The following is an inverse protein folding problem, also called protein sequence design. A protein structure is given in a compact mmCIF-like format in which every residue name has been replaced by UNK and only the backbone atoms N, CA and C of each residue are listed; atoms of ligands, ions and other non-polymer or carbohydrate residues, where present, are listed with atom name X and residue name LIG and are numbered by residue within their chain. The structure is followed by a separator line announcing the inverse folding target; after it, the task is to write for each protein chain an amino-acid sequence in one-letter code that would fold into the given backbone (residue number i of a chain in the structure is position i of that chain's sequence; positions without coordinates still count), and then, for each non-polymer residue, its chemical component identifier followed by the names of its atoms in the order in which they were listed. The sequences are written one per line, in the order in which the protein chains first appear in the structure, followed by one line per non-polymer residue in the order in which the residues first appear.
data_IF_098339418168
#
_entry.id   IF_098339418168
#
_cell.length_a   1.000
_cell.length_b   1.000
_cell.length_c   1.000
_cell.angle_alpha   90.00
_cell.angle_beta   90.00
_cell.angle_gamma   90.00
#
_symmetry.space_group_name_H-M   'P 1'
#
loop_
_entity.id
_entity.type
_entity.pdbx_description
1 polymer ?
#
# COMPACT_ATOMS: atom_id res chain seq x y z
N UNK A 1 7.01 -14.21 4.87
CA UNK A 1 6.21 -14.59 4.00
C UNK A 1 5.97 -13.93 2.82
N UNK A 2 6.02 -12.10 2.84
CA UNK A 2 5.49 -11.21 1.18
C UNK A 2 6.90 -11.31 0.46
N UNK A 3 8.05 -11.48 1.16
CA UNK A 3 9.04 -11.49 0.54
C UNK A 3 9.74 -12.76 -0.11
N UNK A 4 8.66 -14.35 0.13
CA UNK A 4 9.39 -15.20 -0.39
C UNK A 4 8.98 -15.57 -2.02
N UNK A 5 10.02 -15.50 -2.61
CA UNK A 5 9.69 -16.01 -3.87
C UNK A 5 9.00 -17.31 -4.60
N UNK A 6 9.00 -18.08 -3.40
CA UNK A 6 8.27 -19.36 -3.15
C UNK A 6 6.67 -19.01 -3.50
N UNK A 7 6.38 -18.21 -2.93
CA UNK A 7 4.96 -17.89 -2.71
C UNK A 7 4.31 -16.69 -3.77
N UNK A 8 5.38 -15.69 -4.11
CA UNK A 8 5.00 -14.81 -4.37
C UNK A 8 5.54 -14.45 -6.00
N UNK A 9 6.68 -15.39 -6.62
CA UNK A 9 7.15 -15.41 -8.13
C UNK A 9 8.62 -14.83 -7.75
N UNK A 10 9.23 -14.83 -8.94
CA UNK A 10 10.42 -14.18 -8.51
C UNK A 10 10.50 -12.42 -9.12
N UNK A 11 9.26 -11.57 -8.71
CA UNK A 11 8.57 -10.03 -8.61
C UNK A 11 9.23 -10.01 -7.47
N UNK A 12 8.92 -11.20 -6.26
CA UNK A 12 8.54 -10.86 -4.69
C UNK A 12 8.99 -9.24 -4.00
N UNK A 13 9.58 -9.10 -4.82
CA UNK A 13 10.72 -7.61 -4.27
C UNK A 13 10.33 -6.54 -4.52
N UNK A 14 9.11 -6.58 -5.34
CA UNK A 14 8.84 -5.49 -6.44
C UNK A 14 7.10 -4.88 -6.07
N UNK A 15 6.98 -3.48 -6.30
CA UNK A 15 5.77 -3.02 -5.83
C UNK A 15 5.18 -3.00 -6.73
N UNK A 16 4.33 -4.15 -6.89
CA UNK A 16 3.30 -4.33 -8.32
C UNK A 16 1.63 -4.32 -7.56
N UNK A 17 1.15 -3.32 -7.55
CA UNK A 17 -0.47 -3.35 -7.48
C UNK A 17 -1.19 -4.29 -8.47
N UNK A 18 -0.78 -4.62 -9.55
CA UNK A 18 -1.57 -5.71 -10.40
C UNK A 18 -1.65 -6.41 -10.15
N UNK A 19 -1.15 -7.18 -9.07
CA UNK A 19 -1.36 -8.37 -8.15
C UNK A 19 -2.48 -8.91 -7.88
N UNK A 20 -3.31 -7.80 -7.48
CA UNK A 20 -4.81 -7.51 -6.71
C UNK A 20 -5.73 -7.59 -7.63
N UNK A 21 -5.41 -6.86 -8.64
CA UNK A 21 -6.28 -7.09 -9.70
C UNK A 21 -6.46 -7.83 -10.49
N UNK A 22 -7.70 -8.31 -11.40
CA UNK A 22 -7.52 -9.30 -12.58
C UNK A 22 -7.92 -8.36 -13.55
N UNK A 23 -6.83 -9.19 -14.56
CA UNK A 23 -6.77 -8.54 -15.54
C UNK A 23 -8.02 -8.64 -16.67
N UNK A 24 -8.77 -9.33 -16.28
CA UNK A 24 -9.91 -9.20 -17.16
C UNK A 24 -11.13 -8.76 -16.95
N UNK A 25 -11.45 -8.53 -15.67
CA UNK A 25 -12.57 -7.70 -15.28
C UNK A 25 -12.13 -6.37 -14.52
N UNK A 26 -10.42 -6.22 -14.08
CA UNK A 26 -10.11 -5.14 -13.74
C UNK A 26 -10.50 -5.03 -12.17
N UNK A 27 -11.95 -5.76 -11.45
CA UNK A 27 -12.00 -6.71 -10.11
C UNK A 27 -10.72 -6.75 -9.30
N UNK A 28 -11.25 -6.14 -8.16
CA UNK A 28 -10.29 -6.79 -7.04
C UNK A 28 -10.07 -8.56 -6.46
N UNK A 29 -8.92 -8.93 -7.12
CA UNK A 29 -8.88 -10.41 -6.92
C UNK A 29 -8.21 -10.95 -5.21
N UNK A 30 -9.56 -11.67 -4.64
CA UNK A 30 -9.21 -12.72 -2.93
C UNK A 30 -8.00 -13.24 -3.05
N UNK A 31 -6.92 -12.30 -2.39
CA UNK A 31 -5.80 -13.23 -1.85
C UNK A 31 -6.39 -13.45 -0.44
N UNK A 32 -6.15 -15.19 -0.12
CA UNK A 32 -5.95 -15.82 0.94
C UNK A 32 -5.10 -14.92 2.12
N UNK A 33 -5.85 -14.28 3.47
CA UNK A 33 -5.08 -14.21 4.47
C UNK A 33 -3.78 -14.95 5.25
N UNK A 34 -4.10 -16.32 4.65
CA UNK A 34 -2.97 -16.96 5.07
C UNK A 34 -1.62 -16.60 4.35
N UNK A 35 -1.58 -15.62 3.15
CA UNK A 35 -0.86 -16.04 1.88
C UNK A 35 -0.09 -14.89 2.27
N UNK A 36 -1.09 -13.88 2.58
CA UNK A 36 -0.63 -12.02 3.08
C UNK A 36 -1.29 -11.83 4.54
N UNK A 37 -0.41 -12.08 5.35
CA UNK A 37 -0.58 -12.30 6.99
C UNK A 37 -0.91 -10.48 7.75
N UNK A 38 -1.55 -9.64 6.99
CA UNK A 38 -0.86 -8.48 7.28
C UNK A 38 -1.74 -7.73 8.70
N UNK A 39 -3.02 -8.62 8.32
CA UNK A 39 -4.50 -8.23 9.31
C UNK A 39 -4.43 -10.01 10.09
N UNK A 40 -3.43 -10.62 9.92
CA UNK A 40 -3.94 -11.91 10.54
C UNK A 40 -4.53 -12.86 9.68
N UNK A 41 -5.09 -13.81 10.37
CA UNK A 41 -5.91 -14.92 9.68
C UNK A 41 -7.20 -15.56 10.87
N UNK A 42 -7.98 -16.33 10.21
CA UNK A 42 -9.10 -17.25 11.35
C UNK A 42 -9.54 -16.22 12.15
N UNK A 43 -10.08 -16.60 13.41
CA UNK A 43 -11.05 -15.90 14.04
C UNK A 43 -10.11 -15.14 15.40
N UNK A 44 -8.74 -15.03 14.97
CA UNK A 44 -7.84 -13.85 15.83
C UNK A 44 -7.05 -12.67 14.48
N UNK A 45 -7.50 -12.69 13.23
CA UNK A 45 -7.98 -11.49 12.40
C UNK A 45 -7.83 -10.26 13.27
N UNK A 46 -7.37 -9.27 12.92
CA UNK A 46 -7.21 -7.90 13.31
C UNK A 46 -8.56 -7.57 13.30
N UNK A 47 -9.54 -7.03 14.67
CA UNK A 47 -11.07 -6.92 14.76
C UNK A 47 -11.00 -4.86 13.82
N UNK A 48 -9.51 -4.60 13.92
CA UNK A 48 -9.78 -3.40 13.54
C UNK A 48 -9.33 -3.48 12.00
N UNK A 49 -9.06 -4.19 11.04
CA UNK A 49 -8.77 -4.15 9.73
C UNK A 49 -9.85 -3.27 9.11
N UNK A 50 -10.98 -3.07 8.92
CA UNK A 50 -11.87 -2.62 8.31
C UNK A 50 -11.91 -1.15 8.95
N UNK A 51 -11.62 -0.84 9.78
CA UNK A 51 -11.58 0.74 9.89
C UNK A 51 -10.11 1.26 9.75
N UNK A 52 -8.98 0.38 9.50
CA UNK A 52 -7.69 0.53 9.17
C UNK A 52 -7.96 0.99 7.78
N UNK A 53 -8.36 -0.06 6.97
CA UNK A 53 -8.58 -0.06 5.54
C UNK A 53 -9.64 1.18 4.83
N UNK A 54 -10.14 1.45 5.79
CA UNK A 54 -11.11 2.79 5.20
C UNK A 54 -10.62 3.60 5.67
N UNK A 55 -9.73 4.08 6.94
CA UNK A 55 -9.02 5.17 7.06
C UNK A 55 -7.53 5.56 5.66
N UNK A 56 -6.91 4.17 5.42
CA UNK A 56 -6.14 3.98 4.51
C UNK A 56 -6.57 4.87 3.21
N UNK A 57 -7.52 3.95 3.09
CA UNK A 57 -8.12 4.74 1.35
C UNK A 57 -8.86 6.00 1.68
N UNK A 58 -9.33 6.70 2.67
CA UNK A 58 -9.37 8.31 2.88
C UNK A 58 -8.06 9.14 2.84
N UNK A 59 -7.18 8.44 3.51
CA UNK A 59 -6.01 9.39 3.97
C UNK A 59 -5.24 9.66 2.22
N UNK A 60 -5.18 8.14 1.60
CA UNK A 60 -4.42 7.72 0.43
C UNK A 60 -5.28 8.78 -0.78
N UNK A 61 -7.13 8.91 -0.80
CA UNK A 61 -7.41 9.38 -2.18
C UNK A 61 -7.34 10.81 -1.70
N UNK A 62 -7.31 11.19 -0.54
CA UNK A 62 -6.94 12.93 0.09
C UNK A 62 -5.99 13.73 0.22
N UNK A 63 -4.94 12.79 0.14
CA UNK A 63 -3.49 13.26 -0.46
C UNK A 63 -3.13 13.16 -1.86
N UNK A 64 -3.50 11.72 -2.53
CA UNK A 64 -3.22 11.89 -3.84
C UNK A 64 -4.19 12.43 -4.94
N UNK A 65 -5.33 13.32 -4.42
CA UNK A 65 -6.27 13.98 -5.11
C UNK A 65 -5.86 15.70 -5.10
N UNK A 66 -4.48 15.73 -4.52
CA UNK A 66 -4.36 17.01 -4.37
C UNK A 66 -3.15 17.25 -4.51
N UNK A 67 -2.25 16.46 -4.06
CA UNK A 67 -0.29 16.19 -3.71
C UNK A 67 0.44 15.62 -4.88
N UNK A 68 1.23 15.98 -5.03
CA UNK A 68 2.49 15.33 -5.48
C UNK A 68 3.53 14.71 -4.41
N UNK A 69 3.85 13.74 -4.35
CA UNK A 69 4.74 13.03 -3.00
C UNK A 69 6.00 12.56 -3.67
N UNK A 70 6.63 12.84 -3.23
CA UNK A 70 8.30 12.28 -3.91
C UNK A 70 9.17 12.01 -2.41
N UNK A 71 9.45 10.67 -2.03
CA UNK A 71 10.55 10.58 -1.06
C UNK A 71 11.68 10.73 -1.30
N UNK A 72 12.49 11.48 -0.21
CA UNK A 72 13.85 11.87 -0.80
C UNK A 72 14.59 10.43 0.10
N UNK A 73 15.38 10.45 -0.55
CA UNK A 73 16.66 9.07 -0.09
C UNK A 73 15.77 7.83 -0.17
N UNK A 74 15.13 7.75 -1.43
CA UNK A 74 14.36 6.42 -0.82
C UNK A 74 15.24 5.00 -1.05
N UNK A 75 16.38 4.73 -1.28
CA UNK A 75 17.39 4.01 -1.38
C UNK A 75 17.84 3.85 0.43
N UNK A 76 17.63 4.55 1.47
CA UNK A 76 17.65 4.37 2.52
C UNK A 76 16.73 3.97 3.43
N UNK A 77 15.62 3.87 2.81
CA UNK A 77 14.32 3.35 3.43
C UNK A 77 14.38 1.62 4.45
N UNK A 78 14.20 1.65 4.89
CA UNK A 78 14.55 0.13 5.64
C UNK A 78 13.84 0.14 7.35
N UNK A 79 13.56 -1.35 7.53
CA UNK A 79 12.45 -1.13 8.64
C UNK A 79 13.25 -0.87 9.99
N UNK A 80 12.23 -0.14 10.98
CA UNK A 80 12.93 -0.10 12.62
C UNK A 80 12.70 -1.90 13.39
N UNK A 81 13.78 -1.67 14.44
CA UNK A 81 13.62 -3.07 14.97
C UNK A 81 12.92 -2.43 16.10
N UNK A 82 11.39 -2.71 16.18
CA UNK A 82 10.00 -2.71 16.60
C UNK A 82 9.51 -3.77 16.98
N UNK A 83 8.19 -3.70 17.88
CA UNK A 83 7.21 -4.32 18.16
C UNK A 83 6.56 -4.72 17.11
N UNK A 84 6.46 -3.24 16.60
CA UNK A 84 5.72 -3.32 14.63
C UNK A 84 6.89 -2.72 13.98
N UNK A 85 6.76 -2.80 12.68
CA UNK A 85 7.64 -2.47 11.38
C UNK A 85 7.82 -1.30 10.96
N UNK A 86 7.64 -0.03 11.61
CA UNK A 86 8.08 1.16 11.21
C UNK A 86 9.47 1.02 10.36
N UNK A 87 9.22 2.73 9.50
CA UNK A 87 10.54 2.99 9.06
C UNK A 87 11.55 3.25 9.98
N UNK A 88 12.97 3.12 9.88
CA UNK A 88 13.58 3.56 10.57
C UNK A 88 13.94 5.25 10.46
N UNK A 89 14.42 5.54 11.37
CA UNK A 89 14.26 6.98 11.25
C UNK A 89 13.28 7.92 10.68
N UNK A 90 13.33 9.06 9.95
CA UNK A 90 12.60 9.71 9.46
C UNK A 90 12.48 9.31 7.94
N UNK A 91 10.90 9.33 7.73
CA UNK A 91 10.38 9.28 6.34
C UNK A 91 10.69 10.64 5.55
N UNK A 92 11.52 11.34 5.18
CA UNK A 92 11.30 12.66 4.46
C UNK A 92 11.04 12.77 3.04
N UNK A 93 9.85 13.47 2.82
CA UNK A 93 8.69 13.81 1.61
C UNK A 93 8.99 15.13 1.17
N UNK A 94 9.24 15.32 -0.46
CA UNK A 94 8.89 16.34 -1.15
C UNK A 94 7.85 16.49 -1.20
N UNK A 95 6.39 17.81 -0.76
CA UNK A 95 5.48 17.74 -1.40
C UNK A 95 5.21 18.78 -2.26
N UNK A 96 4.44 18.48 -3.16
CA UNK A 96 3.80 19.70 -4.37
C UNK A 96 2.46 19.93 -4.91
N UNK A 97 1.70 20.41 -4.93
CA UNK A 97 0.51 20.23 -5.47
C UNK A 97 0.35 19.33 -6.52
N UNK A 98 -0.61 18.61 -6.65
CA UNK A 98 -0.81 18.00 -7.86
C UNK A 98 -1.67 18.91 -9.20
N UNK A 99 -1.08 18.15 -10.33
CA UNK A 99 -1.16 19.27 -11.40
C UNK A 99 -2.85 19.48 -11.51
N UNK A 100 -4.13 20.29 -11.33
CA UNK A 100 -5.16 20.40 -11.66
C UNK A 100 -5.63 19.55 -12.61
N UNK A 101 -6.46 18.50 -12.28
CA UNK A 101 -6.46 17.75 -13.70
C UNK A 101 -7.89 18.78 -14.62
N UNK A 102 -7.76 19.26 -15.06
CA UNK A 102 -8.67 20.12 -16.16
C UNK A 102 -9.81 19.01 -16.92
N UNK A 103 -10.19 17.67 -16.73
CA UNK A 103 -10.86 17.43 -17.12
C UNK A 103 -12.55 17.35 -16.81
N UNK A 104 -12.75 18.23 -17.72
CA UNK A 104 -14.58 18.62 -17.52
C UNK A 104 -15.18 17.16 -17.41
N UNK A 105 -14.78 16.25 -17.39
CA UNK A 105 -16.29 14.77 -17.23
C UNK A 105 -16.49 14.89 -15.69
N UNK A 106 -15.93 15.13 -14.79
CA UNK A 106 -16.17 15.42 -13.27
C UNK A 106 -16.55 16.35 -12.47
N UNK A 107 -17.18 17.48 -13.18
CA UNK A 107 -17.95 18.48 -12.82
C UNK A 107 -19.37 18.78 -12.51
#
# INVERSE_FOLDING_TARGET
MARMHQVWGPDAEEFKPERWIDPSTGKITPISAYKFVSFNAGPRMCLGMNLAMLEMKLVVAGLLSKFHVEVLNPEKVTYDLSLTLPVKGALNAKVSPAALSTNPHFA
#
